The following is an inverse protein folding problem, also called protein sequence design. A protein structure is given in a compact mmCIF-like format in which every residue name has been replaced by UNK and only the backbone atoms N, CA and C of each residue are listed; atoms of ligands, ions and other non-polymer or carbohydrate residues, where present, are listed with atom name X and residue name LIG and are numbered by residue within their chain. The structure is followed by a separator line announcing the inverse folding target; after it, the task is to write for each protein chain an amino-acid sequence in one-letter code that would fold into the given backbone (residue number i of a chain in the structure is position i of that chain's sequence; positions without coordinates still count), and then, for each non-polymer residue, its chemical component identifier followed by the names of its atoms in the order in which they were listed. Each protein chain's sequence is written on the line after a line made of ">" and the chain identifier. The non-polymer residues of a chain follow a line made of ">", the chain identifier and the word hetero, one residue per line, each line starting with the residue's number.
data_IF_965307604807
#
_entry.id   IF_965307604807
#
_cell.length_a   1.000
_cell.length_b   1.000
_cell.length_c   1.000
_cell.angle_alpha   90.00
_cell.angle_beta   90.00
_cell.angle_gamma   90.00
#
_symmetry.space_group_name_H-M   'P 1'
#
loop_
_entity.id
_entity.type
_entity.pdbx_description
1 polymer ?
#
# COMPACT_ATOMS: atom_id res chain seq x y z
N UNK A 1 -17.63 12.16 -5.36
CA UNK A 1 -18.70 12.74 -5.68
C UNK A 1 -19.20 12.84 -7.34
N UNK A 2 -17.54 13.52 -7.81
CA UNK A 2 -17.84 13.09 -9.43
C UNK A 2 -18.40 12.13 -10.26
N UNK A 3 -17.98 11.17 -9.90
CA UNK A 3 -18.19 9.23 -10.17
C UNK A 3 -19.87 9.39 -10.18
N UNK A 4 -20.92 9.84 -9.32
CA UNK A 4 -22.05 9.59 -9.41
C UNK A 4 -22.90 10.13 -10.61
N UNK A 5 -21.98 11.48 -10.87
CA UNK A 5 -23.02 12.09 -11.71
C UNK A 5 -22.67 11.51 -13.36
N UNK A 6 -22.26 10.20 -13.65
CA UNK A 6 -22.02 9.53 -14.85
C UNK A 6 -22.78 8.48 -15.25
N UNK A 7 -23.44 8.87 -14.25
CA UNK A 7 -24.37 7.28 -14.61
C UNK A 7 -23.86 5.97 -14.50
N UNK A 8 -23.32 5.70 -13.30
CA UNK A 8 -22.37 4.74 -12.90
C UNK A 8 -23.22 3.80 -11.87
N UNK A 9 -23.24 2.42 -12.35
CA UNK A 9 -23.68 1.71 -10.91
C UNK A 9 -23.33 1.94 -9.47
N UNK A 10 -23.71 2.35 -8.60
CA UNK A 10 -23.44 2.19 -7.24
C UNK A 10 -22.70 0.97 -6.40
N UNK A 11 -23.02 0.06 -7.21
CA UNK A 11 -22.70 -1.62 -6.98
C UNK A 11 -21.64 -1.96 -7.34
N UNK A 12 -20.82 -1.70 -8.83
CA UNK A 12 -19.63 -1.46 -9.00
C UNK A 12 -18.23 -1.06 -7.77
N UNK A 13 -17.96 0.01 -7.54
CA UNK A 13 -17.20 0.90 -7.00
C UNK A 13 -17.25 0.05 -5.54
N UNK A 14 -19.00 0.20 -5.03
CA UNK A 14 -18.82 -1.00 -3.55
C UNK A 14 -18.21 -2.35 -3.87
N UNK A 15 -18.34 -3.24 -5.06
CA UNK A 15 -17.65 -4.33 -4.96
C UNK A 15 -16.26 -4.12 -5.39
N UNK A 16 -15.82 -2.71 -5.48
CA UNK A 16 -13.84 -2.80 -5.79
C UNK A 16 -13.76 -2.59 -4.37
N UNK A 17 -14.29 -1.93 -3.46
CA UNK A 17 -13.97 -1.56 -2.13
C UNK A 17 -13.76 -3.09 -1.24
N UNK A 18 -15.14 -3.73 -1.68
CA UNK A 18 -15.52 -4.79 -1.07
C UNK A 18 -14.03 -5.69 -1.35
N UNK A 19 -13.85 -6.13 -2.70
CA UNK A 19 -12.78 -7.13 -3.03
C UNK A 19 -11.62 -6.67 -2.23
N UNK A 20 -11.04 -5.13 -2.22
CA UNK A 20 -9.68 -4.73 -1.91
C UNK A 20 -9.56 -4.70 -0.56
N UNK A 21 -10.93 -4.92 0.52
CA UNK A 21 -10.82 -4.62 1.73
C UNK A 21 -10.47 -6.92 2.22
N UNK A 22 -11.75 -7.54 1.28
CA UNK A 22 -11.22 -8.83 1.57
C UNK A 22 -10.08 -9.73 1.48
N UNK A 23 -9.45 -8.84 -0.28
CA UNK A 23 -7.68 -9.24 0.02
C UNK A 23 -7.00 -8.74 0.61
N UNK A 24 -6.92 -7.14 1.43
CA UNK A 24 -6.16 -6.76 2.63
C UNK A 24 -6.81 -7.83 3.96
N UNK A 25 -7.39 -8.32 4.23
CA UNK A 25 -8.16 -8.81 5.41
C UNK A 25 -7.57 -10.29 5.53
N UNK A 26 -7.75 -11.05 3.95
CA UNK A 26 -6.90 -12.52 3.63
C UNK A 26 -5.93 -12.82 3.77
N UNK A 27 -5.44 -11.79 3.32
CA UNK A 27 -2.97 -11.87 2.85
C UNK A 27 -3.01 -11.32 4.25
N UNK A 28 -3.61 -10.26 4.87
CA UNK A 28 -2.95 -9.85 6.19
C UNK A 28 -3.18 -10.89 7.33
N UNK A 29 -4.22 -11.80 7.65
CA UNK A 29 -4.81 -12.74 8.61
C UNK A 29 -3.47 -13.55 7.86
N UNK A 30 -2.90 -14.13 6.80
CA UNK A 30 -1.65 -15.40 6.79
C UNK A 30 -0.68 -14.91 6.71
N UNK A 31 -0.12 -13.38 6.67
CA UNK A 31 1.03 -12.74 7.15
C UNK A 31 1.58 -12.57 8.23
N UNK A 32 0.28 -12.44 9.36
CA UNK A 32 0.47 -12.31 10.70
C UNK A 32 0.97 -13.26 10.95
N UNK A 33 1.09 -14.96 11.27
CA UNK A 33 1.27 -15.86 11.52
C UNK A 33 2.88 -15.92 10.75
N UNK A 34 3.21 -15.73 9.77
CA UNK A 34 4.45 -15.54 9.12
C UNK A 34 5.32 -14.36 9.94
N UNK A 35 4.85 -13.45 9.88
CA UNK A 35 5.53 -12.32 10.57
C UNK A 35 5.52 -12.74 12.07
N UNK A 36 4.55 -13.18 12.68
CA UNK A 36 4.89 -13.52 14.26
C UNK A 36 6.27 -14.88 14.39
N UNK A 37 6.18 -15.65 13.42
CA UNK A 37 7.72 -16.50 13.48
C UNK A 37 8.60 -15.88 13.03
N UNK A 38 8.71 -15.04 12.04
CA UNK A 38 9.87 -14.18 11.75
C UNK A 38 10.52 -13.27 12.82
N UNK A 39 9.46 -12.43 13.56
CA UNK A 39 10.09 -11.88 15.11
C UNK A 39 10.23 -13.24 15.95
N UNK A 40 9.66 -13.85 16.19
CA UNK A 40 10.04 -14.79 17.24
C UNK A 40 11.57 -15.76 16.83
N UNK A 41 12.25 -15.48 15.31
CA UNK A 41 13.17 -16.15 15.16
C UNK A 41 14.45 -14.97 15.08
N UNK A 42 13.87 -14.03 15.22
CA UNK A 42 15.08 -12.53 15.41
C UNK A 42 15.46 -12.64 13.91
N UNK A 43 14.99 -12.95 12.74
CA UNK A 43 15.94 -13.52 11.36
C UNK A 43 15.84 -11.86 11.10
N UNK A 44 15.30 -10.89 11.67
CA UNK A 44 15.18 -9.58 11.46
C UNK A 44 16.15 -8.36 11.76
N UNK A 45 16.55 -8.75 13.19
CA UNK A 45 17.37 -8.19 14.00
C UNK A 45 18.35 -7.76 13.58
N UNK A 46 19.10 -8.89 12.46
CA UNK A 46 20.63 -7.92 11.56
C UNK A 46 20.31 -6.84 10.61
N UNK A 47 18.92 -6.51 10.28
CA UNK A 47 18.21 -5.14 9.28
C UNK A 47 18.37 -4.43 9.86
N UNK A 48 17.83 -4.41 11.21
CA UNK A 48 17.68 -2.93 12.44
C UNK A 48 18.88 -2.35 12.65
N UNK A 49 19.78 -3.18 13.10
CA UNK A 49 21.53 -2.61 13.35
C UNK A 49 22.06 -1.58 12.04
N UNK A 50 21.94 -2.16 11.33
CA UNK A 50 22.72 -2.36 9.77
C UNK A 50 21.96 -0.41 9.54
N UNK A 51 20.37 -1.07 9.25
CA UNK A 51 19.08 0.54 8.39
C UNK A 51 19.66 1.87 9.57
N UNK A 52 19.32 1.44 10.76
CA UNK A 52 19.52 2.48 12.02
C UNK A 52 20.72 3.76 11.68
N UNK A 53 21.68 2.68 11.71
CA UNK A 53 23.28 3.17 11.77
C UNK A 53 23.15 3.90 10.08
N UNK A 54 22.75 3.43 9.16
CA UNK A 54 23.56 3.87 8.00
C UNK A 54 22.34 5.18 7.74
N UNK A 55 20.89 5.32 7.89
CA UNK A 55 20.23 6.47 7.54
C UNK A 55 20.73 7.62 8.84
N UNK A 56 20.75 6.96 10.05
CA UNK A 56 21.23 8.12 10.99
C UNK A 56 22.79 8.62 10.68
N UNK A 57 23.72 7.57 10.32
CA UNK A 57 24.50 8.54 9.69
C UNK A 57 24.72 9.21 8.34
N UNK A 58 23.55 9.05 7.45
CA UNK A 58 23.52 9.79 6.50
C UNK A 58 22.64 11.15 7.15
N UNK A 59 21.78 10.85 7.60
CA UNK A 59 20.90 12.14 8.58
C UNK A 59 22.12 13.00 9.16
N UNK A 60 23.35 12.40 10.32
CA UNK A 60 24.48 12.93 11.18
C UNK A 60 25.55 13.48 9.35
N UNK A 61 25.52 13.65 8.56
CA UNK A 61 26.55 13.56 7.75
C UNK A 61 26.20 14.54 7.35
N UNK A 62 25.01 14.44 6.60
CA UNK A 62 23.74 15.50 5.43
C UNK A 62 23.30 16.54 6.33
N UNK A 63 22.38 16.68 7.05
CA UNK A 63 21.54 17.26 7.72
C UNK A 63 22.20 17.64 9.00
N UNK A 64 22.76 17.39 9.97
CA UNK A 64 23.20 18.08 11.00
C UNK A 64 24.50 19.76 10.69
N UNK A 65 25.53 19.15 9.55
CA UNK A 65 26.38 20.21 9.30
C UNK A 65 24.93 21.60 8.82
N UNK A 66 23.70 21.33 7.89
CA UNK A 66 22.98 22.21 7.79
C UNK A 66 22.23 22.72 8.51
N UNK A 67 21.93 21.75 9.76
CA UNK A 67 21.01 22.23 10.61
C UNK A 67 21.74 23.24 11.54
N UNK A 68 23.49 22.88 12.00
CA UNK A 68 23.87 23.93 12.99
C UNK A 68 24.37 25.26 12.11
N UNK A 69 24.72 25.06 10.76
CA UNK A 69 24.51 26.10 9.96
C UNK A 69 23.27 26.74 10.01
N UNK A 70 22.43 26.39 9.90
CA UNK A 70 21.02 27.10 10.04
C UNK A 70 20.64 27.64 11.79
N UNK A 71 20.91 27.03 12.34
CA UNK A 71 20.75 27.07 13.98
C UNK A 71 21.98 28.44 14.02
N UNK A 72 22.68 28.94 13.38
CA UNK A 72 23.58 30.16 14.20
C UNK A 72 22.32 31.06 13.98
N UNK A 73 22.01 31.58 12.64
CA UNK A 73 21.22 32.32 11.94
C UNK A 73 19.72 32.58 12.73
N UNK A 74 18.68 31.11 13.20
CA UNK A 74 17.82 31.03 13.09
C UNK A 74 17.40 30.60 14.98
N UNK A 75 16.32 30.80 15.55
CA UNK A 75 16.19 30.64 16.96
C UNK A 75 15.47 28.86 16.26
N UNK A 76 15.16 27.97 17.48
CA UNK A 76 14.78 26.67 17.07
C UNK A 76 13.40 26.16 16.77
N UNK A 77 12.54 27.31 16.71
CA UNK A 77 11.33 26.93 16.55
C UNK A 77 11.31 27.82 14.95
N UNK A 78 11.94 28.78 14.41
CA UNK A 78 12.57 28.91 13.16
C UNK A 78 12.88 28.12 11.67
N UNK A 79 13.93 27.07 12.83
CA UNK A 79 14.14 26.03 11.99
C UNK A 79 13.56 24.74 12.34
N UNK A 80 12.21 24.65 12.80
CA UNK A 80 11.06 23.63 12.41
C UNK A 80 10.64 24.26 11.24
N UNK A 81 9.98 25.44 11.40
CA UNK A 81 9.60 26.53 9.84
C UNK A 81 10.57 25.95 8.90
N UNK A 82 11.32 26.17 8.85
CA UNK A 82 12.30 25.68 7.76
C UNK A 82 12.52 24.82 7.06
N UNK A 83 12.52 23.53 8.48
CA UNK A 83 12.19 22.20 8.14
C UNK A 83 11.12 21.85 7.12
N UNK A 84 9.98 22.43 8.04
CA UNK A 84 8.52 22.24 7.32
C UNK A 84 8.18 22.53 5.81
N UNK A 85 8.96 23.74 5.26
CA UNK A 85 9.31 24.67 4.60
C UNK A 85 9.97 23.78 3.47
N UNK A 86 11.62 23.06 3.94
CA UNK A 86 12.32 21.97 3.12
C UNK A 86 11.40 20.86 2.65
N UNK A 87 10.25 20.14 3.70
CA UNK A 87 9.35 19.32 3.42
C UNK A 87 8.72 19.59 2.36
N UNK A 88 7.92 20.28 2.46
CA UNK A 88 7.02 21.06 1.64
C UNK A 88 7.47 21.56 0.44
N UNK A 89 8.67 21.75 0.31
CA UNK A 89 9.31 22.38 -1.14
C UNK A 89 9.84 20.82 -1.73
N UNK A 90 10.35 19.75 -0.85
CA UNK A 90 10.59 18.48 -1.68
C UNK A 90 9.44 17.68 -2.05
N UNK A 91 8.82 17.92 -1.09
CA UNK A 91 7.42 16.64 -1.86
C UNK A 91 6.39 17.99 -3.14
N UNK A 92 6.33 19.23 -3.11
CA UNK A 92 6.36 19.54 -4.28
C UNK A 92 6.76 19.58 -5.77
N UNK A 93 8.28 19.32 -5.35
CA UNK A 93 9.53 19.06 -6.23
C UNK A 93 8.91 17.86 -7.02
N UNK A 94 9.02 16.47 -5.69
CA UNK A 94 8.65 15.02 -6.23
C UNK A 94 7.52 15.09 -6.73
N UNK A 95 6.09 15.56 -6.46
CA UNK A 95 5.03 15.90 -7.00
C UNK A 95 5.28 16.38 -8.61
N UNK A 96 6.05 17.54 -8.79
CA UNK A 96 6.71 18.02 -9.88
C UNK A 96 7.66 17.07 -11.25
N UNK A 97 8.29 16.31 -10.00
CA UNK A 97 9.18 15.21 -10.90
C UNK A 97 8.90 14.13 -11.10
N UNK A 98 7.54 13.41 -10.69
CA UNK A 98 6.68 12.57 -11.18
C UNK A 98 6.00 12.93 -12.04
N UNK A 99 6.22 12.75 -13.35
CA UNK A 99 5.85 13.37 -14.88
C UNK A 99 4.18 13.04 -14.10
N UNK A 100 3.06 13.59 -14.53
CA UNK A 100 1.85 13.91 -15.16
C UNK A 100 1.98 12.84 -16.03
N UNK A 101 1.67 11.55 -15.13
CA UNK A 101 1.36 10.25 -16.46
C UNK A 101 0.03 10.28 -16.80
N UNK A 102 -0.14 11.72 -17.75
CA UNK A 102 -0.54 11.99 -18.87
C UNK A 102 0.14 10.54 -19.66
N UNK A 103 -0.59 9.79 -19.75
CA UNK A 103 -0.54 8.06 -20.39
C UNK A 103 -0.87 9.07 -21.85
N UNK A 104 0.45 9.33 -22.73
CA UNK A 104 0.60 9.89 -24.43
C UNK A 104 -0.11 8.47 -24.59
N UNK A 105 -1.11 8.52 -25.37
CA UNK A 105 -1.58 7.41 -26.10
C UNK A 105 -1.03 6.36 -27.00
N UNK A 106 0.09 6.43 -27.06
CA UNK A 106 1.15 6.25 -28.07
C UNK A 106 1.84 5.11 -28.11
N UNK A 107 1.87 4.40 -26.77
CA UNK A 107 2.91 2.96 -26.52
C UNK A 107 1.64 1.75 -26.20
N UNK A 108 0.66 2.03 -26.27
CA UNK A 108 -0.73 1.21 -26.16
C UNK A 108 -0.65 -0.54 -26.53
N UNK A 109 -0.14 -0.57 -27.32
CA UNK A 109 -0.14 -1.75 -28.58
C UNK A 109 0.80 -2.68 -27.79
N UNK A 110 1.39 -2.37 -27.03
CA UNK A 110 2.20 -3.51 -26.68
C UNK A 110 2.55 -3.75 -25.25
N UNK A 111 1.74 -2.71 -24.40
CA UNK A 111 1.49 -3.26 -22.89
C UNK A 111 0.51 -4.37 -22.68
N UNK A 112 -0.63 -4.35 -23.78
CA UNK A 112 -2.17 -4.70 -23.63
C UNK A 112 -1.49 -6.17 -23.53
N UNK A 113 -0.21 -6.53 -23.73
CA UNK A 113 0.50 -8.39 -23.68
C UNK A 113 0.74 -8.62 -22.66
N UNK A 114 1.41 -7.87 -22.14
CA UNK A 114 2.43 -7.76 -20.46
C UNK A 114 1.07 -7.70 -18.66
N UNK A 115 0.46 -6.92 -19.33
CA UNK A 115 -0.79 -6.60 -18.36
C UNK A 115 -1.77 -7.62 -18.23
N UNK A 116 -1.53 -9.26 -18.78
CA UNK A 116 -2.27 -10.28 -18.73
C UNK A 116 -1.58 -10.92 -18.03
N UNK A 117 -0.32 -10.34 -17.05
CA UNK A 117 0.38 -11.84 -16.30
C UNK A 117 0.21 -10.93 -14.60
N UNK A 118 -0.14 -11.61 -13.71
CA UNK A 118 -0.79 -11.30 -12.38
C UNK A 118 0.52 -10.32 -11.64
N UNK A 119 1.74 -11.18 -12.39
CA UNK A 119 2.69 -10.27 -11.89
C UNK A 119 2.92 -9.04 -12.00
N UNK A 120 2.60 -8.69 -13.10
CA UNK A 120 3.03 -7.41 -13.63
C UNK A 120 1.84 -6.53 -12.95
N UNK A 121 0.61 -7.06 -12.89
CA UNK A 121 -0.29 -6.08 -12.24
C UNK A 121 -0.04 -5.88 -10.82
N UNK A 122 0.77 -6.81 -10.24
CA UNK A 122 1.40 -6.85 -8.73
C UNK A 122 2.04 -5.55 -8.73
N UNK A 123 3.01 -5.42 -9.72
CA UNK A 123 4.44 -4.57 -9.42
C UNK A 123 3.77 -3.05 -9.79
N UNK A 124 2.91 -2.89 -10.52
CA UNK A 124 2.19 -1.94 -11.49
C UNK A 124 1.30 -1.54 -10.24
N UNK A 125 0.19 -2.22 -9.49
CA UNK A 125 -0.10 -2.15 -7.95
C UNK A 125 0.60 -1.31 -6.62
N UNK A 126 2.27 -2.06 -6.75
CA UNK A 126 2.79 -1.53 -6.00
C UNK A 126 3.46 0.33 -6.51
N UNK A 127 4.32 0.32 -7.70
CA UNK A 127 4.21 1.12 -8.34
C UNK A 127 3.71 3.03 -8.24
N UNK A 128 1.72 2.57 -8.40
CA UNK A 128 1.50 3.61 -8.44
C UNK A 128 0.73 3.97 -7.08
N UNK A 129 1.08 2.95 -5.45
CA UNK A 129 0.99 3.13 -4.89
C UNK A 129 1.78 3.85 -4.20
N UNK A 130 3.10 3.36 -4.22
CA UNK A 130 4.38 3.61 -3.88
C UNK A 130 4.48 5.80 -4.22
N UNK A 131 3.99 5.87 -5.28
CA UNK A 131 4.01 7.01 -6.19
C UNK A 131 2.77 7.71 -5.58
N UNK A 132 1.73 7.55 -5.31
CA UNK A 132 0.46 8.26 -4.49
C UNK A 132 0.57 7.90 -2.77
N UNK A 133 1.43 7.24 -2.44
CA UNK A 133 1.54 6.92 -0.88
C UNK A 133 -0.30 6.64 -0.30
N UNK A 134 -1.37 6.11 -0.98
CA UNK A 134 -2.55 5.72 -1.08
C UNK A 134 -3.17 5.09 -1.96
N UNK A 135 -3.57 3.68 -1.40
CA UNK A 135 -4.42 2.42 -1.57
C UNK A 135 -5.51 3.46 -2.79
N UNK A 136 -6.60 4.30 -1.99
CA UNK A 136 -7.36 4.80 -2.25
C UNK A 136 -7.46 5.33 -3.58
N UNK A 137 -6.33 6.18 -3.79
CA UNK A 137 -6.22 6.55 -5.57
C UNK A 137 -5.68 5.75 -6.14
N UNK A 138 -4.91 4.90 -6.10
CA UNK A 138 -4.31 3.72 -6.60
C UNK A 138 -5.67 2.77 -7.31
N UNK A 139 -6.58 2.33 -5.89
CA UNK A 139 -7.57 2.13 -6.94
C UNK A 139 -8.00 3.01 -7.69
N UNK A 140 -8.84 4.04 -7.28
CA UNK A 140 -9.64 5.20 -7.86
C UNK A 140 -9.00 5.64 -9.52
N UNK A 141 -8.05 5.02 -10.06
CA UNK A 141 -7.29 4.92 -11.32
C UNK A 141 -7.75 3.52 -11.66
N UNK A 142 -7.74 2.33 -11.19
CA UNK A 142 -7.71 0.97 -11.32
C UNK A 142 -9.23 0.90 -12.03
N UNK A 143 -10.02 1.21 -11.29
CA UNK A 143 -11.60 1.22 -10.98
C UNK A 143 -12.09 1.71 -12.96
N UNK A 144 -11.92 2.44 -13.55
CA UNK A 144 -12.81 3.21 -14.81
C UNK A 144 -11.42 2.26 -16.04
N UNK A 145 -9.81 1.63 -15.65
CA UNK A 145 -8.86 1.03 -16.40
C UNK A 145 -10.22 -0.25 -16.65
N UNK A 146 -10.43 -1.03 -15.66
CA UNK A 146 -11.18 -1.83 -15.39
C UNK A 146 -12.59 -1.95 -16.46
N UNK A 147 -13.36 -1.33 -15.91
CA UNK A 147 -14.56 -0.93 -16.94
C UNK A 147 -13.95 -0.81 -18.46
N UNK A 148 -13.07 -0.15 -18.68
CA UNK A 148 -12.84 -0.17 -20.17
C UNK A 148 -12.14 -1.20 -21.06
N UNK A 149 -12.66 -2.33 -20.44
CA UNK A 149 -11.89 -3.68 -20.42
C UNK A 149 -10.36 -3.89 -20.99
N UNK A 150 -9.53 -2.69 -20.50
CA UNK A 150 -8.57 -3.09 -20.17
C UNK A 150 -7.68 -3.58 -19.45
N UNK A 151 -8.31 -3.86 -18.13
CA UNK A 151 -7.63 -4.73 -17.13
C UNK A 151 -8.92 -5.76 -16.95
N UNK A 152 -8.63 -6.99 -16.99
CA UNK A 152 -9.97 -8.26 -16.84
C UNK A 152 -10.18 -8.14 -15.13
N UNK A 153 -11.25 -8.33 -14.87
CA UNK A 153 -11.31 -8.74 -13.18
C UNK A 153 -10.51 -9.36 -12.65
N UNK A 154 -10.51 -10.52 -13.27
CA UNK A 154 -8.65 -11.24 -12.76
C UNK A 154 -7.79 -10.57 -12.65
N UNK A 155 -7.49 -9.92 -13.20
CA UNK A 155 -6.58 -9.39 -12.71
C UNK A 155 -6.53 -8.12 -11.80
N UNK A 156 -7.15 -7.58 -10.92
CA UNK A 156 -7.63 -6.52 -10.42
C UNK A 156 -6.49 -7.03 -9.08
N UNK A 157 -6.66 -8.57 -8.28
CA UNK A 157 -6.37 -8.99 -7.36
C UNK A 157 -4.74 -8.48 -7.29
N UNK A 158 -4.19 -8.75 -7.99
CA UNK A 158 -2.74 -8.63 -7.69
C UNK A 158 -2.48 -7.56 -7.64
N UNK A 159 -3.04 -6.30 -8.74
CA UNK A 159 -2.98 -5.42 -8.24
C UNK A 159 -2.92 -4.84 -6.99
N UNK A 160 -4.38 -4.78 -6.47
CA UNK A 160 -4.69 -4.87 -5.04
C UNK A 160 -3.46 -5.59 -3.96
N UNK A 161 -3.14 -6.53 -4.33
CA UNK A 161 -1.93 -7.19 -3.46
C UNK A 161 -0.80 -6.19 -3.03
N UNK A 162 -0.30 -5.69 -4.22
CA UNK A 162 0.91 -4.69 -4.38
C UNK A 162 0.84 -3.75 -3.84
N UNK A 163 -0.19 -2.97 -3.89
CA UNK A 163 -1.15 -1.79 -3.55
C UNK A 163 -0.92 -1.40 -1.80
N UNK A 164 -1.39 -2.83 -1.18
CA UNK A 164 -1.69 -3.12 0.15
C UNK A 164 -0.50 -3.00 0.89
N UNK A 165 1.04 -3.55 0.34
CA UNK A 165 2.11 -4.00 0.50
C UNK A 165 2.89 -2.33 0.37
N UNK A 166 2.60 -1.63 -0.80
CA UNK A 166 3.25 -0.35 -0.79
C UNK A 166 3.02 0.68 0.23
N UNK A 167 2.05 0.39 1.16
CA UNK A 167 1.32 1.56 1.87
C UNK A 167 2.12 1.34 3.33
N UNK A 168 2.38 0.60 3.56
CA UNK A 168 3.58 0.25 4.83
C UNK A 168 4.68 0.96 4.48
N UNK A 169 5.34 1.20 3.06
CA UNK A 169 6.55 1.83 3.30
C UNK A 169 6.36 3.58 3.99
N UNK A 170 5.42 4.17 3.70
CA UNK A 170 5.41 5.26 4.47
C UNK A 170 5.60 4.80 5.93
N UNK A 171 4.66 4.59 6.61
CA UNK A 171 5.12 4.03 7.74
C UNK A 171 6.37 3.52 8.43
N UNK A 172 7.26 2.44 7.36
CA UNK A 172 8.09 1.81 7.43
C UNK A 172 9.42 3.29 7.50
N UNK A 173 8.97 4.55 7.23
CA UNK A 173 10.06 5.79 6.73
C UNK A 173 9.66 6.62 7.95
N UNK A 174 8.41 6.61 8.80
CA UNK A 174 8.24 7.36 9.88
C UNK A 174 8.39 6.75 10.79
N UNK A 175 8.80 5.30 11.06
CA UNK A 175 9.48 4.44 11.96
C UNK A 175 10.63 4.68 12.45
N UNK A 176 11.49 4.99 11.11
CA UNK A 176 12.97 5.33 11.10
C UNK A 176 13.47 6.68 11.23
N UNK A 177 12.21 7.93 11.06
CA UNK A 177 12.38 8.86 11.17
C UNK A 177 12.39 9.11 12.67
N UNK A 178 11.66 8.58 13.18
CA UNK A 178 11.15 8.81 14.77
C UNK A 178 12.37 7.55 15.30
N UNK A 179 13.53 7.33 14.78
CA UNK A 179 14.17 6.63 15.89
C UNK A 179 13.55 5.49 16.48
N UNK A 180 12.29 5.26 16.43
CA UNK A 180 11.52 3.32 16.28
C UNK A 180 11.66 2.30 15.78
N UNK A 181 13.04 1.92 16.34
CA UNK A 181 13.60 0.73 15.90
C UNK A 181 12.53 -0.76 16.25
N UNK A 182 11.74 -0.76 17.25
CA UNK A 182 10.71 -1.56 17.41
C UNK A 182 9.86 -1.85 16.10
N UNK A 183 9.36 -0.28 16.25
CA UNK A 183 8.54 -0.17 15.22
C UNK A 183 8.91 -0.61 13.95
N UNK A 184 10.14 -0.13 13.32
CA UNK A 184 10.35 -0.76 11.92
C UNK A 184 10.61 -1.71 11.73
N UNK A 185 11.24 -2.97 12.73
CA UNK A 185 11.09 -4.39 12.61
C UNK A 185 9.74 -5.26 12.53
N UNK A 186 9.38 -4.74 13.00
CA UNK A 186 7.80 -4.59 13.10
C UNK A 186 7.05 -4.75 11.57
N UNK A 187 6.90 -3.24 11.10
CA UNK A 187 6.68 -2.77 9.80
C UNK A 187 7.34 -3.69 8.38
N UNK A 188 8.53 -4.09 9.03
CA UNK A 188 9.57 -4.96 7.88
C UNK A 188 9.04 -6.24 7.71
N UNK A 189 9.06 -6.83 8.82
CA UNK A 189 8.22 -7.74 8.97
C UNK A 189 7.16 -8.51 8.32
N UNK A 190 6.16 -7.78 8.63
CA UNK A 190 5.02 -7.48 8.04
C UNK A 190 4.99 -7.37 6.64
N UNK A 191 5.59 -6.09 6.02
CA UNK A 191 5.68 -5.99 4.45
C UNK A 191 6.45 -7.58 4.03
N UNK A 192 7.40 -7.83 4.30
CA UNK A 192 8.17 -9.37 3.83
C UNK A 192 7.09 -10.30 4.19
N UNK A 193 6.48 -10.77 5.15
CA UNK A 193 5.03 -11.70 5.19
C UNK A 193 4.28 -11.44 4.57
N UNK A 194 3.66 -10.37 4.20
CA UNK A 194 2.77 -9.75 2.91
C UNK A 194 3.33 -10.33 1.56
N UNK A 195 4.59 -9.79 1.30
CA UNK A 195 5.49 -10.26 -0.03
C UNK A 195 5.50 -11.62 -0.30
N UNK A 196 5.54 -13.01 1.13
CA UNK A 196 6.22 -13.71 0.98
C UNK A 196 4.65 -14.15 0.68
N UNK A 197 3.68 -13.95 1.06
CA UNK A 197 2.35 -14.86 1.53
C UNK A 197 1.60 -14.58 -0.31
N UNK A 198 1.83 -13.11 -0.72
CA UNK A 198 1.17 -12.90 -2.33
C UNK A 198 2.03 -13.23 -3.17
N UNK A 199 3.26 -13.60 -3.05
CA UNK A 199 3.78 -14.60 -3.34
C UNK A 199 3.82 -15.76 -4.16
N UNK A 200 3.41 -16.62 -3.05
CA UNK A 200 3.08 -17.86 -2.80
C UNK A 200 1.25 -17.96 -3.42
N UNK A 201 0.46 -17.31 -3.08
CA UNK A 201 -0.55 -17.22 -3.78
C UNK A 201 -0.33 -16.86 -5.43
N UNK A 202 0.38 -15.98 -5.76
CA UNK A 202 0.30 -15.79 -6.94
C UNK A 202 0.96 -17.35 -8.15
N UNK A 203 2.33 -17.66 -7.37
CA UNK A 203 3.05 -18.84 -7.74
C UNK A 203 2.30 -20.31 -7.50
N UNK A 204 1.60 -20.53 -6.76
CA UNK A 204 0.68 -21.96 -6.23
C UNK A 204 -0.43 -22.30 -7.18
N UNK A 205 -1.16 -21.41 -6.56
CA UNK A 205 -2.85 -21.37 -7.25
C UNK A 205 -3.82 -19.95 -7.39
N UNK A 206 -3.13 -19.13 -8.13
CA UNK A 206 -4.27 -17.64 -8.04
C UNK A 206 -5.15 -18.04 -8.28
N UNK A 207 -5.58 -19.02 -9.11
CA UNK A 207 -7.28 -19.01 -10.23
C UNK A 207 -7.86 -19.49 -8.52
N UNK A 208 -7.42 -20.28 -7.53
CA UNK A 208 -8.55 -20.67 -6.59
C UNK A 208 -8.36 -19.90 -5.45
N UNK A 209 -7.37 -19.05 -5.63
CA UNK A 209 -7.62 -17.43 -4.52
C UNK A 209 -8.88 -16.71 -5.12
N UNK A 210 -8.31 -16.26 -6.48
CA UNK A 210 -9.04 -15.56 -7.17
C UNK A 210 -10.64 -15.84 -7.26
N UNK A 211 -10.98 -16.76 -7.55
CA UNK A 211 -12.46 -17.54 -7.50
C UNK A 211 -12.56 -17.14 -5.98
N UNK A 212 -12.19 -17.72 -5.09
CA UNK A 212 -13.03 -17.73 -3.69
C UNK A 212 -12.98 -16.76 -3.48
N UNK A 213 -12.32 -15.38 -3.45
CA UNK A 213 -12.57 -14.15 -2.91
C UNK A 213 -13.79 -13.09 -4.18
N UNK A 214 -13.43 -13.68 -4.91
CA UNK A 214 -14.49 -13.18 -6.36
C UNK A 214 -16.33 -13.88 -5.87
N UNK A 215 -16.62 -14.94 -5.40
CA UNK A 215 -17.28 -15.62 -4.90
C UNK A 215 -18.24 -15.06 -3.24
N UNK A 216 -16.73 -14.86 -2.52
CA UNK A 216 -17.02 -14.22 -1.39
C UNK A 216 -17.65 -12.81 -1.22
N UNK A 217 -17.62 -12.03 -2.32
CA UNK A 217 -17.41 -10.36 -2.80
C UNK A 217 -19.19 -10.62 -3.49
N UNK A 218 -18.95 -11.54 -4.17
CA UNK A 218 -20.40 -11.83 -4.74
C UNK A 218 -21.91 -11.61 -3.67
N UNK A 219 -21.48 -13.45 -3.02
CA UNK A 219 -22.19 -13.30 -1.92
C UNK A 219 -22.34 -12.40 -0.77
N UNK A 220 -21.41 -11.25 -0.46
CA UNK A 220 -21.36 -10.26 0.46
C UNK A 220 -22.54 -9.56 -0.29
N UNK A 221 -22.59 -9.27 -1.51
CA UNK A 221 -23.80 -8.16 -2.23
C UNK A 221 -24.69 -8.78 -2.73
N UNK A 222 -25.26 -10.04 -2.79
CA UNK A 222 -26.08 -10.83 -3.09
C UNK A 222 -27.90 -10.35 -2.06
N UNK A 223 -27.26 -9.95 -1.32
CA UNK A 223 -28.55 -9.30 -0.39
C UNK A 223 -27.59 -8.13 0.91
N UNK A 224 -29.08 -7.53 1.09
CA UNK A 224 -28.55 -6.76 2.16
C UNK A 224 -28.06 -7.00 3.40
N UNK A 225 -28.44 -8.28 3.91
CA UNK A 225 -28.42 -8.73 5.42
C UNK A 225 -27.16 -9.50 5.28
N UNK A 226 -26.52 -9.97 3.77
CA UNK A 226 -24.97 -10.28 3.90
C UNK A 226 -24.11 -9.09 4.01
N UNK A 227 -24.48 -7.96 3.51
CA UNK A 227 -23.88 -6.64 3.05
C UNK A 227 -23.65 -6.28 4.74
N UNK A 228 -24.87 -6.17 5.45
CA UNK A 228 -24.62 -5.32 6.90
C UNK A 228 -23.76 -6.75 7.96
N UNK A 229 -24.03 -8.28 7.54
CA UNK A 229 -23.33 -8.91 8.33
C UNK A 229 -21.51 -8.24 8.24
N UNK A 230 -21.22 -8.45 6.89
CA UNK A 230 -20.39 -8.09 6.67
C UNK A 230 -19.64 -6.91 7.19
N UNK A 231 -20.45 -5.94 6.91
CA UNK A 231 -20.16 -4.14 7.39
C UNK A 231 -20.18 -4.74 8.99
N UNK A 232 -20.92 -5.12 9.85
CA UNK A 232 -20.84 -5.31 11.30
C UNK A 232 -19.43 -6.21 11.86
N UNK A 233 -19.01 -6.91 10.73
CA UNK A 233 -18.18 -7.91 11.11
C UNK A 233 -16.96 -7.16 10.69
N UNK A 234 -16.70 -5.96 10.05
CA UNK A 234 -15.24 -5.09 10.04
C UNK A 234 -14.78 -4.54 11.47
N UNK A 235 -16.21 -4.40 11.76
CA UNK A 235 -15.99 -3.19 13.54
C UNK A 235 -15.79 -4.59 14.68
N UNK A 236 -16.41 -5.57 14.67
CA UNK A 236 -16.82 -6.85 15.69
C UNK A 236 -15.58 -7.46 15.81
N UNK A 237 -14.74 -7.79 14.71
CA UNK A 237 -13.67 -8.84 14.75
C UNK A 237 -12.41 -7.48 15.26
N UNK A 238 -12.42 -6.64 14.97
CA UNK A 238 -10.86 -5.82 15.89
C UNK A 238 -11.51 -5.53 17.49
N UNK A 239 -12.97 -5.47 17.68
CA UNK A 239 -13.27 -5.11 19.40
C UNK A 239 -12.78 -6.45 19.90
N UNK A 240 -13.08 -7.80 19.40
CA UNK A 240 -13.12 -9.02 19.83
C UNK A 240 -12.05 -9.36 20.05
N UNK A 241 -10.85 -9.28 18.79
CA UNK A 241 -9.67 -9.48 19.06
C UNK A 241 -8.91 -8.48 20.06
N UNK A 242 -9.46 -7.28 20.73
CA UNK A 242 -8.92 -6.70 21.50
C UNK A 242 -8.67 -7.04 23.25
N UNK A 243 -10.22 -7.79 23.42
CA UNK A 243 -10.19 -8.65 24.29
C UNK A 243 -9.66 -10.23 24.40
N UNK A 244 -8.68 -10.37 23.93
CA UNK A 244 -8.25 -11.99 23.52
C UNK A 244 -6.52 -11.55 23.47
#
# INVERSE_FOLDING_TARGET
>A
FIYILRGRSRSTSLAMGLLSLSVAGTLQFFALFIGITLLQLGVLDGFQMQSSTVLSGLTDLILDPISHALAVYLPSWGLFLVGLGIIMVSFNLFDHCLPEMTLKEKGIGTISQFVYKPWVMFLLGCGITLISMSVSISLSILVPLSQRGMVRRENIIPYIMGANISTFIDTLLAAVLLGNEAAFTIVLAEMVSLSIVSAVILIVNYGAYERALLRFVDWTMSDNRNLTVFMVSIFVVPIVLMFF
#
